data_IF_930971127902
#
_entry.id   IF_930971127902
#
_cell.length_a   1.000
_cell.length_b   1.000
_cell.length_c   1.000
_cell.angle_alpha   90.00
_cell.angle_beta   90.00
_cell.angle_gamma   90.00
#
_symmetry.space_group_name_H-M   'P 1'
#
loop_
_entity.id
_entity.type
_entity.pdbx_description
1 polymer ?
#
# COMPACT_ATOMS: atom_id res chain seq x y z
N UNK A 1 -12.80 -31.28 -6.72
CA UNK A 1 -12.26 -30.04 -7.31
C UNK A 1 -12.08 -30.56 -9.01
N UNK A 2 -12.96 -29.53 -9.82
CA UNK A 2 -13.27 -29.72 -11.18
C UNK A 2 -11.38 -28.72 -11.61
N UNK A 3 -10.64 -29.53 -12.07
CA UNK A 3 -9.21 -28.16 -12.74
C UNK A 3 -9.97 -27.20 -13.64
N UNK A 4 -10.62 -27.00 -14.65
CA UNK A 4 -11.20 -26.90 -15.52
C UNK A 4 -11.86 -25.19 -15.27
N UNK A 5 -10.97 -24.11 -15.62
CA UNK A 5 -11.27 -22.42 -15.28
C UNK A 5 -13.16 -22.56 -15.83
N UNK A 6 -13.90 -21.63 -15.51
CA UNK A 6 -14.96 -21.60 -15.72
C UNK A 6 -15.10 -19.71 -15.35
N UNK A 7 -15.60 -19.60 -16.49
CA UNK A 7 -16.08 -17.64 -16.68
C UNK A 7 -16.71 -17.50 -16.13
N UNK A 8 -17.12 -16.49 -15.15
CA UNK A 8 -17.79 -16.18 -13.82
C UNK A 8 -18.77 -15.31 -14.04
N UNK A 9 -18.33 -14.24 -14.84
CA UNK A 9 -19.16 -13.04 -15.81
C UNK A 9 -18.57 -12.42 -16.84
N UNK A 10 -19.67 -11.92 -17.96
CA UNK A 10 -19.03 -11.70 -19.33
C UNK A 10 -18.44 -10.39 -19.48
N UNK A 11 -18.80 -9.43 -18.18
CA UNK A 11 -17.99 -7.70 -18.48
C UNK A 11 -16.81 -7.77 -18.26
N UNK A 12 -15.70 -7.23 -19.46
CA UNK A 12 -14.75 -7.30 -19.28
C UNK A 12 -14.10 -6.25 -18.36
N UNK A 13 -12.80 -6.89 -17.42
CA UNK A 13 -12.33 -6.33 -16.29
C UNK A 13 -11.45 -4.61 -17.40
N UNK A 14 -11.38 -3.67 -16.20
CA UNK A 14 -10.72 -2.48 -16.41
C UNK A 14 -9.62 -2.95 -15.38
N UNK A 15 -8.19 -3.52 -16.31
CA UNK A 15 -7.23 -3.40 -15.65
C UNK A 15 -5.99 -2.44 -15.92
N UNK A 16 -6.18 -1.64 -16.33
CA UNK A 16 -5.04 -0.32 -16.93
C UNK A 16 -4.66 0.18 -15.77
N UNK A 17 -5.26 0.48 -14.69
CA UNK A 17 -4.96 1.49 -13.61
C UNK A 17 -5.48 0.99 -12.47
N UNK A 18 -4.22 0.08 -11.29
CA UNK A 18 -4.49 0.10 -10.11
C UNK A 18 -4.95 -1.22 -10.11
N UNK A 19 -5.60 -2.11 -8.71
CA UNK A 19 -6.12 -3.25 -8.30
C UNK A 19 -7.05 -3.42 -9.34
N UNK A 20 -7.44 -4.64 -9.87
CA UNK A 20 -8.41 -4.58 -10.87
C UNK A 20 -9.69 -5.56 -9.74
N UNK A 21 -9.14 -5.93 -8.98
CA UNK A 21 -10.36 -7.03 -7.80
C UNK A 21 -10.11 -7.07 -7.00
N UNK A 22 -10.97 -7.44 -6.20
CA UNK A 22 -10.20 -7.65 -4.57
C UNK A 22 -11.71 -8.91 -3.96
N UNK A 23 -10.77 -10.40 -3.70
CA UNK A 23 -12.20 -10.98 -2.75
C UNK A 23 -12.42 -10.52 -1.77
N UNK A 24 -13.73 -10.58 -1.55
CA UNK A 24 -14.16 -10.37 0.07
C UNK A 24 -13.90 -11.57 0.83
N UNK A 25 -13.65 -11.20 2.34
CA UNK A 25 -12.90 -12.22 3.20
C UNK A 25 -13.69 -13.03 3.38
N UNK A 26 -15.39 -13.39 3.44
CA UNK A 26 -15.99 -14.62 3.30
C UNK A 26 -16.32 -15.43 2.35
N UNK A 27 -15.29 -15.00 1.36
CA UNK A 27 -14.99 -15.89 -0.30
C UNK A 27 -16.41 -16.12 -0.62
N UNK A 28 -18.06 -14.91 -0.18
CA UNK A 28 -19.18 -14.99 -1.45
C UNK A 28 -19.07 -14.29 -2.34
N UNK A 29 -17.95 -13.63 -3.09
CA UNK A 29 -17.78 -12.80 -4.23
C UNK A 29 -16.38 -11.71 -4.14
N UNK A 30 -16.45 -11.18 -4.97
CA UNK A 30 -15.48 -10.37 -4.98
C UNK A 30 -15.69 -8.43 -6.24
N UNK A 31 -14.78 -7.64 -5.64
CA UNK A 31 -15.17 -6.21 -5.72
C UNK A 31 -14.04 -5.93 -7.19
N UNK A 32 -14.74 -5.71 -7.96
CA UNK A 32 -13.80 -5.51 -9.48
C UNK A 32 -14.11 -4.32 -9.97
N UNK A 33 -12.98 -3.86 -10.96
CA UNK A 33 -13.58 -2.09 -11.96
C UNK A 33 -13.81 -3.13 -13.47
N UNK A 34 -14.97 -2.89 -14.00
CA UNK A 34 -15.52 -3.40 -15.33
C UNK A 34 -15.31 -1.63 -16.21
N UNK A 35 -15.13 -2.40 -17.51
CA UNK A 35 -15.29 -1.36 -18.60
C UNK A 35 -16.54 -1.00 -18.71
N UNK A 36 -16.72 0.24 -19.10
CA UNK A 36 -18.00 0.89 -19.19
C UNK A 36 -19.06 -0.18 -20.17
N UNK A 37 -20.32 0.14 -19.85
CA UNK A 37 -20.80 -0.93 -20.78
C UNK A 37 -21.54 0.30 -22.06
N UNK A 38 -21.04 0.02 -23.26
CA UNK A 38 -21.59 1.03 -24.36
C UNK A 38 -21.00 2.96 -24.41
N UNK A 39 -19.76 2.13 -23.93
CA UNK A 39 -18.63 3.26 -23.96
C UNK A 39 -18.72 3.91 -25.43
N UNK A 40 -18.88 2.85 -26.33
CA UNK A 40 -18.25 3.32 -28.25
C UNK A 40 -17.03 3.41 -28.54
N UNK A 41 -16.41 4.03 -29.76
CA UNK A 41 -15.10 4.18 -30.02
C UNK A 41 -13.87 4.68 -29.14
N UNK A 42 -13.10 4.56 -28.99
CA UNK A 42 -11.96 5.54 -28.70
C UNK A 42 -12.06 6.65 -29.41
N UNK A 43 -11.69 8.26 -28.81
CA UNK A 43 -11.47 9.32 -29.48
C UNK A 43 -11.03 9.50 -30.40
N UNK A 44 -11.28 9.98 -31.90
CA UNK A 44 -10.44 9.98 -32.92
C UNK A 44 -9.66 11.51 -32.92
N UNK A 45 -8.17 11.66 -33.23
CA UNK A 45 -7.67 12.84 -33.57
C UNK A 45 -8.55 13.78 -34.41
N UNK A 46 -8.87 14.83 -34.31
CA UNK A 46 -9.34 15.53 -35.20
C UNK A 46 -8.34 16.03 -36.38
N UNK A 47 -8.74 15.66 -37.71
CA UNK A 47 -7.93 16.35 -38.61
C UNK A 47 -7.60 17.52 -39.17
N UNK A 48 -8.37 18.73 -38.22
CA UNK A 48 -7.95 19.96 -38.25
C UNK A 48 -7.29 20.11 -36.97
N UNK A 49 -5.78 20.74 -37.63
CA UNK A 49 -5.10 21.27 -35.83
C UNK A 49 -5.18 22.15 -35.38
N UNK A 50 -5.89 22.41 -33.77
CA UNK A 50 -6.39 22.88 -32.95
C UNK A 50 -5.23 23.94 -32.81
N UNK A 51 -5.20 24.66 -33.03
CA UNK A 51 -3.99 25.66 -32.87
C UNK A 51 -2.75 25.09 -31.60
N UNK A 52 -1.44 26.18 -31.14
CA UNK A 52 -0.63 25.86 -30.85
C UNK A 52 -1.56 25.89 -29.16
N UNK A 53 -1.38 24.78 -28.25
CA UNK A 53 -1.28 24.55 -26.54
C UNK A 53 -0.94 26.40 -26.16
N UNK A 54 -1.20 27.43 -25.99
CA UNK A 54 -0.33 28.53 -24.93
C UNK A 54 -0.37 27.89 -23.81
N UNK A 55 0.65 27.68 -23.01
CA UNK A 55 0.51 27.75 -21.86
C UNK A 55 0.82 28.86 -21.35
N UNK A 56 0.24 30.07 -20.58
CA UNK A 56 1.24 31.18 -20.12
C UNK A 56 1.38 30.62 -18.66
N UNK A 57 2.44 31.10 -18.47
CA UNK A 57 2.71 30.89 -16.43
C UNK A 57 3.16 32.53 -16.02
N UNK A 58 1.76 32.87 -15.51
CA UNK A 58 1.31 34.02 -14.87
C UNK A 58 1.83 34.13 -13.41
N UNK A 59 3.60 34.01 -13.88
CA UNK A 59 4.10 34.53 -12.30
C UNK A 59 4.17 33.12 -11.34
N UNK A 60 4.04 32.29 -11.73
CA UNK A 60 3.91 31.10 -10.54
C UNK A 60 5.14 30.19 -11.15
N UNK A 61 5.73 29.78 -10.10
CA UNK A 61 7.06 29.23 -10.26
C UNK A 61 6.80 28.32 -10.84
N UNK A 62 7.07 27.45 -11.73
CA UNK A 62 7.02 25.89 -12.43
C UNK A 62 7.61 25.45 -12.09
N UNK A 63 7.48 23.91 -11.65
CA UNK A 63 7.99 22.93 -10.50
C UNK A 63 9.38 22.62 -11.52
N UNK A 64 10.51 22.69 -11.07
CA UNK A 64 11.92 22.90 -12.22
C UNK A 64 12.58 21.55 -12.41
N UNK A 65 11.13 19.99 -11.94
CA UNK A 65 11.54 18.91 -12.83
C UNK A 65 10.69 18.42 -13.99
N UNK A 66 11.21 18.23 -14.97
CA UNK A 66 10.64 17.36 -15.81
C UNK A 66 10.00 16.27 -15.52
N UNK A 67 9.03 16.07 -16.11
CA UNK A 67 8.10 14.83 -15.91
C UNK A 67 8.08 14.15 -17.26
N UNK A 68 8.01 12.57 -17.88
CA UNK A 68 7.80 12.52 -18.79
C UNK A 68 6.65 11.64 -18.90
N UNK A 69 5.96 11.15 -19.75
CA UNK A 69 4.64 10.19 -20.50
C UNK A 69 3.67 11.68 -19.63
N UNK A 70 3.96 12.61 -19.66
CA UNK A 70 2.69 13.48 -19.41
C UNK A 70 1.18 13.48 -20.33
N UNK A 71 0.26 14.18 -20.21
CA UNK A 71 -0.84 14.68 -20.86
C UNK A 71 -0.21 16.36 -22.10
N UNK A 72 -0.99 16.05 -22.84
CA UNK A 72 0.06 17.05 -23.54
C UNK A 72 -1.17 17.62 -24.19
N UNK A 73 -2.22 17.47 -24.53
CA UNK A 73 -3.48 18.39 -25.38
C UNK A 73 -4.77 17.74 -24.69
N UNK A 74 -5.73 17.97 -25.29
CA UNK A 74 -7.18 17.70 -25.14
C UNK A 74 -7.46 16.47 -25.48
N UNK A 75 -6.79 15.98 -26.58
CA UNK A 75 -6.94 14.72 -27.17
C UNK A 75 -6.61 13.39 -26.57
N UNK A 76 -5.09 14.27 -25.69
CA UNK A 76 -4.39 12.61 -24.53
C UNK A 76 -5.87 12.85 -23.62
N UNK A 77 -6.30 13.93 -22.83
CA UNK A 77 -7.17 13.69 -22.24
C UNK A 77 -8.15 12.87 -22.11
N UNK A 78 -9.01 13.19 -23.61
CA UNK A 78 -10.33 12.25 -24.20
C UNK A 78 -9.47 11.24 -23.82
N UNK A 79 -8.91 10.32 -24.39
CA UNK A 79 -8.16 9.04 -24.57
C UNK A 79 -7.83 8.85 -22.81
N UNK A 80 -7.33 9.48 -22.27
CA UNK A 80 -7.22 9.31 -20.68
C UNK A 80 -8.42 9.04 -20.01
N UNK A 81 -10.07 9.82 -20.38
CA UNK A 81 -11.21 9.42 -20.04
C UNK A 81 -11.24 8.10 -20.34
N UNK A 82 -11.43 8.17 -21.26
CA UNK A 82 -12.38 6.92 -22.65
C UNK A 82 -11.68 5.67 -21.48
N UNK A 83 -10.27 5.11 -21.70
CA UNK A 83 -9.54 4.40 -21.26
C UNK A 83 -9.64 3.77 -19.97
N UNK A 84 -9.49 5.08 -18.79
CA UNK A 84 -8.98 5.10 -17.62
C UNK A 84 -10.36 4.78 -16.54
N UNK A 85 -11.68 5.30 -17.66
CA UNK A 85 -13.21 5.14 -16.99
C UNK A 85 -13.38 3.95 -16.39
N UNK A 86 -14.02 3.41 -15.21
CA UNK A 86 -14.30 2.55 -15.19
C UNK A 86 -15.97 2.60 -14.52
N UNK A 87 -16.24 1.28 -13.83
CA UNK A 87 -17.53 1.03 -13.01
C UNK A 87 -17.42 -0.15 -12.36
N UNK A 88 -16.76 -0.07 -10.67
CA UNK A 88 -16.69 -0.87 -9.95
C UNK A 88 -18.42 -1.38 -9.95
N UNK A 89 -18.26 -3.02 -9.18
CA UNK A 89 -19.01 -3.51 -9.22
C UNK A 89 -18.23 -4.71 -8.34
N UNK A 90 -19.76 -4.65 -7.21
CA UNK A 90 -19.65 -6.87 -7.07
C UNK A 90 -20.03 -7.54 -7.42
N UNK A 91 -19.64 -8.48 -7.91
CA UNK A 91 -19.50 -10.17 -8.56
C UNK A 91 -19.70 -11.63 -7.20
N UNK A 92 -20.71 -11.80 -7.21
CA UNK A 92 -20.90 -13.50 -6.17
C UNK A 92 -20.45 -14.58 -7.16
N UNK A 93 -20.31 -15.69 -6.46
CA UNK A 93 -20.00 -16.68 -7.23
C UNK A 93 -20.72 -17.27 -8.21
N UNK A 94 -21.67 -16.88 -8.32
CA UNK A 94 -23.35 -17.41 -9.33
C UNK A 94 -22.25 -16.35 -10.74
N UNK A 95 -21.58 -15.14 -10.12
CA UNK A 95 -21.30 -14.13 -11.87
C UNK A 95 -22.92 -13.61 -11.48
N UNK A 96 -23.82 -13.02 -11.00
CA UNK A 96 -24.18 -12.05 -10.47
C UNK A 96 -23.92 -10.86 -10.41
N UNK A 97 -23.84 -9.60 -11.26
CA UNK A 97 -23.50 -8.27 -10.61
C UNK A 97 -23.84 -7.39 -9.85
N UNK A 98 -23.53 -6.37 -9.54
CA UNK A 98 -24.34 -4.95 -9.07
C UNK A 98 -23.24 -3.95 -8.99
N UNK A 99 -23.71 -2.87 -9.84
CA UNK A 99 -22.92 -1.55 -9.33
C UNK A 99 -23.02 -1.24 -8.31
N UNK A 100 -21.31 -0.71 -8.18
CA UNK A 100 -21.22 0.32 -6.66
C UNK A 100 -20.70 1.24 -6.88
N UNK A 101 -21.46 2.81 -6.52
CA UNK A 101 -20.72 3.79 -6.78
C UNK A 101 -21.42 4.12 -8.53
N UNK A 102 -21.11 5.40 -8.52
CA UNK A 102 -21.28 5.89 -9.93
C UNK A 102 -19.18 5.73 -10.80
N UNK A 103 -19.75 5.72 -12.02
CA UNK A 103 -18.48 4.97 -13.18
C UNK A 103 -17.35 6.41 -12.60
N UNK A 104 -16.03 6.27 -13.23
CA UNK A 104 -15.20 7.38 -12.64
C UNK A 104 -14.14 6.56 -12.89
N UNK A 105 -13.02 7.55 -12.98
CA UNK A 105 -11.45 7.10 -13.26
C UNK A 105 -10.97 6.50 -11.74
N UNK A 106 -11.12 5.22 -11.81
CA UNK A 106 -11.16 4.82 -10.27
C UNK A 106 -9.74 4.11 -10.17
N UNK A 107 -8.87 4.97 -8.70
CA UNK A 107 -8.17 4.91 -8.50
C UNK A 107 -7.18 3.42 -7.60
N UNK A 108 -8.45 3.08 -6.28
CA UNK A 108 -8.69 2.02 -5.29
C UNK A 108 -10.00 2.29 -5.17
N UNK A 109 -10.65 0.59 -5.11
CA UNK A 109 -11.84 -0.07 -4.64
C UNK A 109 -11.49 -1.04 -3.52
N UNK A 110 -11.01 -0.62 -2.59
CA UNK A 110 -10.70 -1.74 -1.73
C UNK A 110 -11.70 -1.93 -0.86
N UNK A 111 -12.09 -2.96 -0.73
CA UNK A 111 -13.20 -3.19 0.49
C UNK A 111 -12.67 -3.22 2.23
N UNK A 112 -13.48 -2.98 2.83
CA UNK A 112 -13.11 -3.12 4.26
C UNK A 112 -12.82 -4.61 4.74
N UNK A 113 -11.74 -5.14 5.48
CA UNK A 113 -11.28 -6.52 5.74
C UNK A 113 -12.83 -7.26 6.37
N UNK A 114 -13.70 -6.52 6.98
CA UNK A 114 -15.00 -7.59 7.20
C UNK A 114 -15.88 -7.39 5.97
N UNK A 115 -16.11 -6.60 4.76
CA UNK A 115 -16.53 -7.15 3.46
C UNK A 115 -17.49 -5.94 3.69
N UNK A 116 -17.98 -4.96 4.47
CA UNK A 116 -19.39 -3.91 4.82
C UNK A 116 -19.20 -2.85 3.94
N UNK A 117 -17.92 -2.31 4.08
CA UNK A 117 -17.27 -1.18 3.34
C UNK A 117 -16.30 -0.99 2.64
N UNK A 118 -16.29 0.15 1.21
CA UNK A 118 -15.39 -0.04 0.01
C UNK A 118 -14.49 1.08 0.39
N UNK A 119 -13.31 1.34 0.15
CA UNK A 119 -12.61 2.86 -0.19
C UNK A 119 -12.47 2.49 -1.25
N UNK A 120 -13.12 3.98 -1.53
CA UNK A 120 -12.98 3.89 -3.37
C UNK A 120 -12.11 5.68 -3.11
N UNK A 121 -11.00 6.05 -4.39
CA UNK A 121 -10.85 6.91 -4.52
C UNK A 121 -10.62 6.50 -5.98
N UNK A 122 -11.46 7.73 -6.46
CA UNK A 122 -11.75 8.49 -7.78
C UNK A 122 -11.08 10.01 -8.19
N UNK A 123 -10.12 9.81 -8.87
CA UNK A 123 -9.56 10.50 -9.87
C UNK A 123 -10.27 11.01 -10.80
N UNK A 124 -10.62 13.12 -10.33
CA UNK A 124 -11.53 13.83 -11.18
C UNK A 124 -10.67 14.96 -11.96
N UNK A 125 -11.55 15.83 -12.56
CA UNK A 125 -10.62 17.18 -13.19
C UNK A 125 -10.96 18.05 -12.10
N UNK A 126 -10.08 19.34 -12.24
CA UNK A 126 -9.38 19.50 -13.36
C UNK A 126 -8.02 18.59 -13.50
N UNK A 127 -7.50 17.85 -14.73
CA UNK A 127 -6.36 17.28 -14.96
C UNK A 127 -5.26 18.16 -15.67
N UNK A 128 -3.71 18.04 -15.02
CA UNK A 128 -2.64 19.27 -15.58
C UNK A 128 -1.79 18.35 -16.84
N UNK A 129 -1.41 19.10 -17.20
CA UNK A 129 -0.36 18.80 -18.27
C UNK A 129 1.35 19.26 -17.88
N UNK A 130 1.06 18.86 -16.57
CA UNK A 130 2.58 20.05 -15.72
C UNK A 130 2.95 18.94 -15.26
N UNK A 131 2.23 18.12 -14.33
CA UNK A 131 1.97 16.99 -13.11
C UNK A 131 1.74 15.57 -13.44
N UNK A 132 2.29 14.65 -12.78
CA UNK A 132 1.60 13.13 -13.24
C UNK A 132 0.72 12.99 -12.41
N UNK A 133 -0.17 11.83 -13.28
CA UNK A 133 -1.46 11.09 -12.35
C UNK A 133 -1.30 11.05 -11.03
N UNK A 134 -0.41 10.92 -10.64
CA UNK A 134 -0.45 10.56 -8.73
C UNK A 134 -0.99 12.15 -8.16
N UNK A 135 -0.61 13.01 -9.06
CA UNK A 135 -0.66 14.29 -8.22
C UNK A 135 -2.13 15.14 -8.98
N UNK A 136 -2.89 14.31 -9.69
CA UNK A 136 -4.41 14.63 -9.95
C UNK A 136 -4.89 14.85 -8.81
N UNK A 137 -6.24 15.63 -8.77
CA UNK A 137 -7.13 15.72 -8.04
C UNK A 137 -8.01 14.12 -7.47
N UNK A 138 -8.52 14.03 -6.23
CA UNK A 138 -8.73 12.65 -6.12
C UNK A 138 -9.54 12.89 -5.03
N UNK A 139 -10.92 12.56 -4.77
CA UNK A 139 -12.10 12.08 -4.46
C UNK A 139 -12.05 10.69 -3.74
N UNK A 140 -11.97 11.26 -1.77
CA UNK A 140 -11.42 9.71 -1.44
C UNK A 140 -12.67 9.78 -0.72
N UNK A 141 -13.32 8.03 -0.55
CA UNK A 141 -14.95 7.80 -0.08
C UNK A 141 -14.97 7.05 0.62
N UNK A 142 -15.74 6.45 1.49
CA UNK A 142 -16.31 5.18 1.97
C UNK A 142 -17.53 4.99 1.61
N UNK A 143 -17.58 3.96 0.80
CA UNK A 143 -19.24 3.55 0.33
C UNK A 143 -19.77 2.57 1.36
N UNK A 144 -20.57 2.22 1.64
CA UNK A 144 -21.39 0.69 2.00
C UNK A 144 -20.90 -0.38 0.65
N UNK A 145 -21.44 -1.79 1.31
CA UNK A 145 -21.67 -2.61 -0.06
C UNK A 145 -22.51 -2.50 -0.78
N UNK A 146 -23.48 -1.69 -0.98
CA UNK A 146 -24.57 -1.31 -1.17
C UNK A 146 -24.29 -0.63 -2.73
N UNK A 147 -23.29 0.49 -2.34
CA UNK A 147 -22.64 1.32 -3.01
C UNK A 147 -23.25 2.83 -2.75
N UNK A 148 -23.96 3.08 -1.69
CA UNK A 148 -24.46 4.26 -0.99
C UNK A 148 -23.21 5.07 -0.36
N UNK A 149 -22.70 6.39 -0.36
CA UNK A 149 -21.80 7.00 0.12
C UNK A 149 -22.29 7.10 1.76
N UNK A 150 -20.86 6.36 2.22
CA UNK A 150 -21.28 6.59 3.97
C UNK A 150 -20.41 8.09 4.53
N UNK A 151 -19.02 8.28 3.94
CA UNK A 151 -18.37 8.81 4.20
C UNK A 151 -17.68 9.83 3.22
N UNK A 152 -17.45 11.21 2.85
CA UNK A 152 -16.09 11.77 2.43
C UNK A 152 -15.02 11.96 3.59
N UNK A 153 -13.79 11.34 3.06
CA UNK A 153 -12.96 11.65 3.47
C UNK A 153 -12.06 12.65 3.30
N UNK A 154 -12.16 12.99 2.02
CA UNK A 154 -11.11 13.81 1.47
C UNK A 154 -11.56 14.13 0.22
N UNK A 155 -11.51 15.04 -0.16
CA UNK A 155 -11.33 15.61 -2.12
C UNK A 155 -10.01 16.53 -1.86
N UNK A 156 -9.13 15.87 -2.56
CA UNK A 156 -7.27 16.11 -2.54
C UNK A 156 -7.46 16.94 -4.03
N UNK A 157 -7.23 17.98 -3.71
CA UNK A 157 -6.86 18.95 -4.84
C UNK A 157 -5.72 18.90 -5.92
N UNK A 158 -5.79 18.98 -7.15
CA UNK A 158 -4.22 19.66 -8.06
C UNK A 158 -3.31 19.70 -7.50
N UNK A 159 -2.28 18.88 -7.50
CA UNK A 159 -0.58 19.49 -6.45
C UNK A 159 0.14 19.71 -7.26
N UNK A 160 -0.04 21.07 -8.23
CA UNK A 160 1.37 21.25 -9.05
C UNK A 160 2.01 22.17 -8.21
N UNK A 161 1.71 22.81 -6.91
CA UNK A 161 2.52 23.42 -6.50
C UNK A 161 3.19 23.10 -4.96
N UNK A 162 3.40 21.80 -4.97
CA UNK A 162 3.73 20.71 -3.96
C UNK A 162 5.19 21.15 -4.79
N UNK A 163 6.24 21.27 -3.67
CA UNK A 163 7.80 21.60 -3.64
C UNK A 163 7.80 20.54 -4.04
N UNK A 164 9.38 20.33 -5.08
CA UNK A 164 10.00 19.01 -5.78
C UNK A 164 10.88 19.08 -4.98
N UNK A 165 10.50 17.93 -3.74
CA UNK A 165 11.77 17.48 -2.73
C UNK A 165 11.05 16.12 -2.44
N UNK A 166 11.72 14.83 -2.30
CA UNK A 166 11.51 13.64 -1.49
C UNK A 166 10.59 13.48 -0.84
N UNK A 167 11.16 14.48 0.45
CA UNK A 167 10.35 14.66 1.93
C UNK A 167 9.44 15.92 1.46
N UNK A 168 8.61 15.97 0.71
CA UNK A 168 7.19 16.80 0.56
C UNK A 168 6.13 16.20 0.07
N UNK A 169 5.63 16.51 0.58
CA UNK A 169 3.88 15.86 0.92
C UNK A 169 2.85 16.59 0.50
N UNK A 170 1.77 16.36 0.27
CA UNK A 170 0.20 17.40 0.26
C UNK A 170 0.27 17.72 1.91
N UNK A 171 -0.33 18.67 1.55
CA UNK A 171 -0.57 19.10 3.40
C UNK A 171 -2.36 18.21 3.60
N UNK A 172 -2.57 18.27 5.14
CA UNK A 172 -3.90 17.13 5.49
C UNK A 172 -3.82 16.10 5.15
N UNK A 173 -5.00 15.59 5.13
CA UNK A 173 -4.79 13.90 5.49
C UNK A 173 -4.46 13.60 4.17
N UNK A 174 -3.57 12.15 4.36
CA UNK A 174 -3.09 11.58 2.78
C UNK A 174 -3.03 9.96 3.35
N UNK A 175 -2.27 8.62 2.66
CA UNK A 175 -2.23 7.79 2.78
C UNK A 175 -3.19 6.78 3.52
N UNK A 176 -4.26 7.27 3.03
CA UNK A 176 -5.48 5.94 3.55
C UNK A 176 -5.47 4.36 3.25
N UNK A 177 -6.01 4.22 4.25
CA UNK A 177 -5.77 2.37 4.29
C UNK A 177 -6.62 2.03 5.58
N UNK A 178 -7.52 0.46 5.20
CA UNK A 178 -7.58 -0.08 6.02
C UNK A 178 -7.05 -0.74 7.37
N UNK A 179 -7.25 -0.65 8.48
CA UNK A 179 -6.13 -1.01 9.42
C UNK A 179 -6.65 -2.96 9.27
N UNK A 180 -5.63 -3.54 8.92
CA UNK A 180 -5.64 -5.21 8.59
C UNK A 180 -6.22 -5.96 9.74
N UNK A 181 -5.94 -5.41 10.54
CA UNK A 181 -6.17 -6.32 12.17
C UNK A 181 -7.61 -5.93 12.65
N UNK A 182 -8.29 -5.09 11.82
CA UNK A 182 -9.69 -5.01 12.25
C UNK A 182 -10.53 -4.86 11.27
N UNK A 183 -12.11 -5.00 11.69
CA UNK A 183 -13.24 -5.54 10.80
C UNK A 183 -13.24 -3.66 9.45
N UNK A 184 -13.54 -2.63 10.60
CA UNK A 184 -13.69 -1.53 9.06
C UNK A 184 -12.86 -0.10 10.31
N UNK A 185 -11.93 -0.02 10.47
CA UNK A 185 -11.12 1.13 10.85
C UNK A 185 -10.39 1.37 9.77
N UNK A 186 -10.42 3.09 9.29
CA UNK A 186 -9.58 3.82 8.61
C UNK A 186 -8.64 4.27 9.38
N UNK A 187 -7.28 3.96 8.98
CA UNK A 187 -5.93 5.14 8.78
C UNK A 187 -5.85 5.87 8.00
N UNK A 188 -5.31 6.91 8.65
CA UNK A 188 -4.36 7.87 7.57
C UNK A 188 -3.40 8.73 8.12
N UNK A 189 -2.57 10.01 7.52
CA UNK A 189 -1.87 10.56 7.78
C UNK A 189 -1.85 11.71 7.31
N UNK A 190 -1.41 13.03 8.36
CA UNK A 190 -1.45 14.55 8.17
C UNK A 190 0.19 14.93 8.61
N UNK A 191 0.95 15.71 7.86
CA UNK A 191 1.57 16.74 7.63
C UNK A 191 1.42 17.62 8.74
N UNK A 192 2.23 17.77 9.77
CA UNK A 192 2.62 18.78 10.85
C UNK A 192 3.31 19.98 10.43
N UNK A 193 3.63 20.07 9.37
CA UNK A 193 4.71 20.82 9.00
C UNK A 193 4.12 21.75 7.32
N UNK A 194 3.09 21.09 7.04
CA UNK A 194 2.21 21.68 5.99
C UNK A 194 2.68 21.11 5.31
N UNK A 195 3.83 19.88 5.18
CA UNK A 195 3.83 19.42 3.69
C UNK A 195 5.36 19.58 3.20
N UNK A 196 6.19 20.69 3.90
CA UNK A 196 7.37 21.26 3.95
C UNK A 196 8.53 20.75 4.50
N UNK A 197 9.11 19.92 3.52
CA UNK A 197 10.61 19.46 4.11
C UNK A 197 11.61 20.33 4.79
N UNK A 198 10.99 21.96 4.71
CA UNK A 198 12.39 23.05 4.75
C UNK A 198 11.66 23.90 6.35
N UNK A 199 10.39 22.94 7.04
CA UNK A 199 9.89 24.08 8.14
C UNK A 199 10.60 22.77 9.30
N UNK A 200 11.07 23.36 10.21
CA UNK A 200 11.54 23.12 11.36
C UNK A 200 10.71 22.24 12.24
N UNK A 201 10.40 21.25 12.18
CA UNK A 201 10.13 20.53 13.58
C UNK A 201 10.39 19.42 14.19
N UNK A 202 9.67 18.91 15.35
CA UNK A 202 10.31 18.06 16.13
C UNK A 202 9.00 16.79 15.53
N UNK A 203 7.80 16.97 15.12
CA UNK A 203 7.21 15.98 14.63
C UNK A 203 6.71 16.44 13.36
N UNK A 204 6.73 15.31 12.29
CA UNK A 204 6.34 15.86 11.25
C UNK A 204 5.13 15.47 10.53
N UNK A 205 4.64 14.15 10.59
CA UNK A 205 3.51 13.73 10.49
C UNK A 205 3.04 12.57 11.82
N UNK A 206 1.71 12.67 11.57
CA UNK A 206 0.80 12.20 12.66
C UNK A 206 -0.25 11.42 11.92
N UNK A 207 -0.12 10.06 12.42
CA UNK A 207 -1.27 8.44 11.98
C UNK A 207 -2.48 8.91 12.97
N UNK A 208 -3.52 9.23 12.04
CA UNK A 208 -4.91 8.57 12.82
C UNK A 208 -5.43 7.74 12.18
N UNK A 209 -6.75 7.13 12.86
CA UNK A 209 -7.75 6.05 13.34
C UNK A 209 -8.96 6.66 13.28
N UNK A 210 -9.65 5.90 12.42
CA UNK A 210 -11.12 6.57 12.27
C UNK A 210 -12.32 5.12 12.00
N UNK A 211 -12.82 4.97 13.11
CA UNK A 211 -13.47 3.65 13.29
C UNK A 211 -15.07 3.83 12.40
N UNK A 212 -14.90 2.85 12.14
CA UNK A 212 -17.08 2.65 11.00
C UNK A 212 -18.01 2.84 12.51
N UNK A 213 -18.98 3.67 12.17
CA UNK A 213 -19.90 4.26 10.71
C UNK A 213 -19.20 5.28 10.44
N UNK A 214 -17.56 6.00 11.23
CA UNK A 214 -17.13 6.94 10.23
C UNK A 214 -17.36 8.38 10.58
N UNK A 215 -18.74 8.50 11.67
CA UNK A 215 -19.22 9.48 11.66
C UNK A 215 -18.74 10.02 13.16
N UNK A 216 -17.84 9.62 13.59
CA UNK A 216 -16.74 10.22 14.76
C UNK A 216 -15.99 11.15 14.51
N UNK A 217 -14.81 11.53 15.89
CA UNK A 217 -13.85 12.22 15.63
C UNK A 217 -12.72 11.36 15.19
N UNK A 218 -11.65 11.68 14.38
CA UNK A 218 -10.62 10.42 14.01
C UNK A 218 -9.87 10.43 15.31
N UNK A 219 -9.56 9.79 15.72
CA UNK A 219 -8.40 9.30 16.91
C UNK A 219 -6.78 9.65 16.64
N UNK A 220 -5.99 10.43 17.21
CA UNK A 220 -4.43 10.11 17.08
C UNK A 220 -4.42 9.11 17.61
N UNK A 221 -3.08 8.36 16.71
CA UNK A 221 -2.23 6.96 16.74
C UNK A 221 -1.13 7.27 17.45
N UNK A 222 0.19 7.94 16.29
CA UNK A 222 1.25 8.31 16.65
C UNK A 222 1.72 9.74 15.42
N UNK A 223 2.75 10.15 16.63
CA UNK A 223 3.00 11.37 15.88
C UNK A 223 4.88 11.01 15.50
N UNK A 224 5.40 11.35 14.53
CA UNK A 224 6.27 10.99 13.93
C UNK A 224 7.32 11.93 13.64
N UNK A 225 8.61 11.69 14.25
CA UNK A 225 10.21 12.78 13.72
C UNK A 225 10.04 12.81 12.36
N UNK A 226 9.67 11.81 11.48
CA UNK A 226 10.00 11.90 10.23
C UNK A 226 9.11 11.51 9.41
N UNK A 227 9.01 11.82 7.97
CA UNK A 227 8.18 11.27 6.98
C UNK A 227 7.35 10.32 7.09
N UNK A 228 6.16 9.65 7.35
CA UNK A 228 5.63 8.33 7.35
C UNK A 228 6.11 7.64 5.97
N UNK A 229 5.92 6.38 6.19
CA UNK A 229 6.47 5.51 4.87
C UNK A 229 5.76 4.19 4.82
N UNK A 230 5.34 4.06 6.10
CA UNK A 230 4.17 2.75 6.25
C UNK A 230 3.67 2.29 7.12
N UNK A 231 2.66 1.36 7.56
CA UNK A 231 2.16 0.70 8.96
C UNK A 231 2.21 -0.87 8.73
N UNK A 232 2.33 -1.69 9.51
CA UNK A 232 2.14 -3.02 9.27
C UNK A 232 1.19 -3.65 11.06
N UNK A 233 0.56 -3.93 10.50
CA UNK A 233 -0.56 -4.12 11.90
C UNK A 233 -0.33 -5.74 12.40
N UNK A 234 -0.39 -5.44 13.35
CA UNK A 234 -0.06 -6.81 13.96
C UNK A 234 -1.47 -7.40 14.51
N UNK A 235 -2.15 -6.67 15.75
CA UNK A 235 -3.21 -6.75 16.49
C UNK A 235 -3.69 -5.51 17.05
N UNK A 236 -4.46 -5.58 18.48
CA UNK A 236 -5.26 -4.26 18.88
C UNK A 236 -4.15 -3.87 19.63
N UNK A 237 -2.97 -4.47 19.80
CA UNK A 237 -2.03 -3.99 21.00
C UNK A 237 -0.62 -3.85 20.24
N UNK A 238 -0.77 -4.06 19.23
CA UNK A 238 0.63 -4.28 18.24
C UNK A 238 0.17 -3.75 16.95
N UNK A 239 1.27 -2.71 16.28
CA UNK A 239 1.56 -2.20 14.98
C UNK A 239 3.17 -1.91 15.32
N UNK A 240 3.82 -1.91 13.92
CA UNK A 240 5.01 -1.40 13.64
C UNK A 240 4.89 -0.11 12.56
N UNK A 241 5.27 1.21 12.93
CA UNK A 241 4.89 2.05 12.14
C UNK A 241 6.49 2.38 11.49
N UNK A 242 6.51 2.82 10.13
CA UNK A 242 7.71 3.28 9.96
C UNK A 242 7.76 4.68 9.11
N UNK A 243 8.87 5.32 9.41
CA UNK A 243 9.14 6.58 8.61
C UNK A 243 10.35 7.11 8.46
N UNK A 244 10.87 7.56 7.61
CA UNK A 244 11.80 7.87 6.52
C UNK A 244 12.34 9.44 6.19
N UNK A 245 13.22 9.66 6.29
CA UNK A 245 13.87 11.28 5.62
C UNK A 245 15.10 10.91 4.84
N UNK A 246 14.58 11.08 3.61
CA UNK A 246 15.73 10.79 2.06
C UNK A 246 16.73 11.89 2.09
N UNK A 247 16.87 12.73 2.71
CA UNK A 247 17.68 13.70 2.57
C UNK A 247 18.99 13.26 3.68
N UNK A 248 18.50 13.10 4.97
CA UNK A 248 19.68 11.73 5.97
C UNK A 248 19.82 10.71 6.02
N UNK A 249 19.23 10.29 4.59
CA UNK A 249 19.34 8.64 4.43
C UNK A 249 18.71 7.41 5.71
N UNK A 250 17.76 8.67 6.12
CA UNK A 250 17.22 7.52 8.00
C UNK A 250 16.19 7.28 7.66
N UNK A 251 16.06 5.84 8.22
CA UNK A 251 14.67 5.30 8.68
C UNK A 251 14.57 4.67 10.35
N UNK A 252 12.97 5.12 10.29
CA UNK A 252 12.93 5.20 12.05
C UNK A 252 11.48 3.64 12.04
N UNK A 253 11.56 2.58 12.71
CA UNK A 253 10.42 1.96 13.21
C UNK A 253 9.76 2.19 14.41
N UNK A 254 8.61 2.59 14.65
CA UNK A 254 7.87 2.63 16.06
C UNK A 254 7.11 1.50 16.50
N UNK A 255 7.50 1.00 17.54
CA UNK A 255 6.48 0.01 18.30
C UNK A 255 4.81 0.70 18.68
N UNK A 256 4.42 0.98 17.96
CA UNK A 256 2.86 1.33 18.37
C UNK A 256 2.00 0.22 19.23
N UNK A 257 1.11 0.73 20.67
CA UNK A 257 0.29 0.00 20.93
C UNK A 257 -1.13 0.85 20.68
N UNK A 258 -2.19 0.13 19.45
CA UNK A 258 -3.11 1.29 19.34
C UNK A 258 -4.17 1.26 20.01
N UNK A 259 -4.26 0.37 21.13
CA UNK A 259 -5.23 0.74 22.50
C UNK A 259 -4.92 1.82 23.21
N UNK A 260 -4.12 1.88 24.04
CA UNK A 260 -3.41 2.77 24.65
C UNK A 260 -2.49 4.11 24.42
N UNK A 261 -2.75 3.86 23.01
CA UNK A 261 -1.66 4.69 22.45
C UNK A 261 0.14 5.19 22.74
N UNK A 262 0.21 3.93 23.13
CA UNK A 262 1.52 4.15 23.75
C UNK A 262 2.86 4.43 22.64
N UNK A 263 3.73 4.76 22.27
CA UNK A 263 4.59 4.46 21.05
C UNK A 263 6.02 4.61 21.55
N UNK A 264 7.23 3.86 20.74
CA UNK A 264 8.59 3.70 21.12
C UNK A 264 9.21 3.45 19.93
N UNK A 265 10.33 4.01 19.96
CA UNK A 265 11.21 4.05 18.51
C UNK A 265 12.21 2.75 18.80
N UNK A 266 11.75 1.66 18.18
CA UNK A 266 12.84 0.85 18.55
C UNK A 266 13.63 0.34 17.00
N UNK A 267 13.92 0.92 15.84
CA UNK A 267 14.37 0.95 15.20
C UNK A 267 15.03 2.22 14.65
N UNK A 268 15.94 2.66 14.50
CA UNK A 268 17.19 4.19 13.95
C UNK A 268 18.02 3.89 13.37
N UNK A 269 18.26 3.84 11.97
CA UNK A 269 19.47 3.75 11.52
C UNK A 269 19.20 4.17 9.88
N UNK A 270 20.74 4.56 9.06
CA UNK A 270 20.79 4.40 8.24
C UNK A 270 20.28 3.33 6.91
N UNK A 271 19.36 3.90 6.14
CA UNK A 271 18.85 3.05 5.10
C UNK A 271 19.97 2.54 3.97
N UNK A 272 20.69 3.01 3.94
CA UNK A 272 22.14 2.41 2.99
C UNK A 272 22.93 1.84 3.81
N UNK A 273 22.86 1.45 5.37
CA UNK A 273 23.38 0.63 5.85
C UNK A 273 22.99 -0.90 5.52
N UNK A 274 23.51 -1.27 4.70
CA UNK A 274 23.00 -2.91 4.60
C UNK A 274 23.58 -4.00 5.04
N UNK A 275 24.72 -3.89 6.04
CA UNK A 275 25.20 -4.51 7.16
C UNK A 275 24.32 -4.68 8.04
N UNK A 276 23.41 -3.63 8.86
CA UNK A 276 23.20 -3.39 9.91
C UNK A 276 21.30 -3.97 9.44
N UNK A 277 21.23 -4.04 8.28
CA UNK A 277 19.44 -4.06 8.23
C UNK A 277 19.59 -5.54 8.45
N UNK A 278 18.12 -5.18 9.63
CA UNK A 278 17.62 -6.22 10.36
C UNK A 278 16.24 -6.72 9.75
N UNK A 279 16.28 -6.67 8.59
CA UNK A 279 15.45 -7.25 7.48
C UNK A 279 14.13 -6.48 7.50
N UNK A 280 12.26 -7.17 7.32
CA UNK A 280 11.51 -6.99 7.28
C UNK A 280 10.57 -7.55 7.89
N UNK A 281 9.76 -7.78 8.94
CA UNK A 281 8.60 -8.20 9.54
C UNK A 281 7.76 -9.42 8.76
N UNK A 282 8.33 -10.41 9.15
CA UNK A 282 7.07 -11.00 8.25
C UNK A 282 5.92 -11.23 8.84
N UNK A 283 4.81 -11.63 7.78
CA UNK A 283 3.20 -11.35 7.89
C UNK A 283 2.59 -13.16 7.93
N UNK A 284 1.36 -12.99 8.41
CA UNK A 284 0.67 -13.73 7.90
C UNK A 284 -0.40 -13.10 7.86
N UNK A 285 -1.50 -14.27 7.25
CA UNK A 285 -3.00 -13.87 6.68
C UNK A 285 -3.77 -14.32 8.25
N UNK A 286 -4.85 -12.91 8.61
CA UNK A 286 -5.64 -13.28 9.64
C UNK A 286 -6.59 -13.71 9.36
N UNK A 287 -8.02 -13.59 10.27
CA UNK A 287 -9.23 -13.85 9.76
C UNK A 287 -9.95 -13.01 8.41
N UNK A 288 -9.64 -12.08 8.21
CA UNK A 288 -10.48 -10.98 6.68
C UNK A 288 -9.31 -11.75 5.62
N UNK A 289 -8.05 -12.47 5.42
CA UNK A 289 -7.43 -12.66 4.82
C UNK A 289 -6.19 -11.26 4.59
N UNK A 290 -6.38 -10.69 5.42
CA UNK A 290 -5.45 -9.75 5.59
C UNK A 290 -4.45 -9.67 6.06
N UNK A 291 -2.86 -9.16 5.57
CA UNK A 291 -1.66 -9.36 5.63
C UNK A 291 -1.55 -9.09 7.18
N UNK A 292 -1.37 -9.35 8.62
CA UNK A 292 -0.64 -8.66 9.63
C UNK A 292 0.53 -9.34 10.44
N UNK A 293 1.07 -9.24 11.29
CA UNK A 293 2.46 -9.26 11.61
C UNK A 293 2.28 -10.22 12.14
N UNK A 294 3.42 -11.43 11.92
CA UNK A 294 3.53 -12.97 12.45
C UNK A 294 4.34 -12.81 14.12
N UNK A 295 3.34 -13.13 14.52
CA UNK A 295 3.80 -13.33 16.14
C UNK A 295 4.33 -14.24 16.52
N UNK A 296 5.00 -14.55 17.34
CA UNK A 296 5.71 -15.95 18.01
C UNK A 296 4.65 -16.24 19.06
N UNK A 297 4.77 -17.39 20.02
CA UNK A 297 3.67 -17.96 20.79
C UNK A 297 3.81 -17.00 21.66
N UNK A 298 4.71 -16.26 22.20
CA UNK A 298 4.80 -15.37 23.84
C UNK A 298 4.15 -13.70 22.81
N UNK A 299 3.45 -14.00 21.88
CA UNK A 299 2.61 -12.92 21.68
C UNK A 299 3.56 -11.33 20.98
N UNK A 300 4.61 -11.26 21.27
CA UNK A 300 5.82 -9.83 21.28
C UNK A 300 7.03 -10.08 20.59
N UNK A 301 7.34 -11.71 20.06
CA UNK A 301 8.70 -11.53 19.30
C UNK A 301 7.74 -11.57 17.87
N UNK A 302 8.72 -11.06 16.83
CA UNK A 302 8.30 -10.44 15.28
C UNK A 302 9.71 -11.64 14.81
N UNK A 303 9.26 -12.46 13.47
CA UNK A 303 9.97 -12.96 12.94
C UNK A 303 10.11 -12.02 11.98
N UNK A 304 11.72 -12.16 11.73
CA UNK A 304 12.30 -10.92 10.79
C UNK A 304 13.50 -11.50 9.52
N UNK A 305 12.75 -10.80 8.13
CA UNK A 305 13.63 -11.63 7.10
C UNK A 305 13.93 -10.83 6.42
N UNK A 306 15.50 -10.99 5.97
CA UNK A 306 16.26 -10.02 5.50
C UNK A 306 17.64 -10.63 4.40
N UNK A 307 18.34 -9.84 3.36
CA UNK A 307 18.93 -10.33 2.29
C UNK A 307 20.22 -10.46 3.42
N UNK A 308 20.70 -9.86 4.51
CA UNK A 308 21.70 -10.25 5.16
C UNK A 308 23.42 -10.17 4.22
N UNK A 309 23.21 -9.00 3.84
CA UNK A 309 24.54 -8.30 3.50
C UNK A 309 25.57 -8.69 4.02
N UNK A 310 26.92 -9.11 3.18
CA UNK A 310 28.41 -9.78 4.23
C UNK A 310 28.96 -9.21 2.95
N UNK A 311 30.90 -9.10 3.52
CA UNK A 311 31.74 -9.23 2.45
C UNK A 311 31.76 -10.03 2.00
N UNK A 312 31.35 -11.39 2.27
CA UNK A 312 31.15 -12.74 1.20
C UNK A 312 30.13 -12.47 0.39
N UNK A 313 29.12 -11.24 0.04
CA UNK A 313 27.93 -11.37 -0.65
C UNK A 313 26.27 -11.71 0.31
N UNK A 314 25.99 -11.22 -0.39
CA UNK A 314 24.10 -11.77 0.40
C UNK A 314 23.93 -12.84 0.84
N UNK A 315 23.80 -13.11 2.25
CA UNK A 315 23.28 -14.63 2.83
C UNK A 315 22.12 -14.59 3.66
N UNK A 316 20.90 -14.90 3.29
CA UNK A 316 19.64 -14.07 3.76
C UNK A 316 19.49 -14.83 4.71
N UNK A 317 18.60 -14.23 5.73
CA UNK A 317 18.54 -15.03 7.34
C UNK A 317 17.19 -14.64 7.73
N UNK A 318 16.55 -15.32 8.65
CA UNK A 318 15.32 -15.28 9.64
C UNK A 318 15.89 -14.85 10.99
N UNK A 319 15.62 -13.94 11.68
CA UNK A 319 15.45 -13.68 12.90
C UNK A 319 14.20 -13.77 13.84
N UNK A 320 14.22 -13.73 14.94
CA UNK A 320 13.52 -13.67 16.25
C UNK A 320 14.16 -11.87 16.57
N UNK A 321 13.33 -11.04 16.69
CA UNK A 321 13.02 -10.14 17.50
C UNK A 321 12.19 -9.26 18.46
N UNK A 322 12.52 -9.86 19.60
CA UNK A 322 11.83 -9.53 20.82
C UNK A 322 11.23 -7.82 21.34
N UNK A 323 10.11 -7.38 20.92
CA UNK A 323 9.62 -6.52 21.03
C UNK A 323 9.63 -5.36 22.12
N UNK A 324 9.41 -6.34 23.38
CA UNK A 324 9.35 -6.11 24.72
C UNK A 324 10.98 -5.66 24.88
N UNK A 325 12.13 -6.80 24.60
CA UNK A 325 13.16 -6.65 24.77
C UNK A 325 14.19 -6.04 24.51
N UNK A 326 13.88 -6.00 22.89
CA UNK A 326 14.43 -5.22 22.06
C UNK A 326 16.02 -6.28 21.50
N UNK A 327 15.68 -7.82 21.75
CA UNK A 327 16.77 -8.59 21.33
C UNK A 327 16.14 -9.26 20.13
N UNK A 328 17.35 -9.28 19.81
CA UNK A 328 17.42 -9.95 18.54
C UNK A 328 17.97 -11.59 18.51
N UNK A 329 17.57 -12.14 18.03
CA UNK A 329 18.16 -13.62 17.96
C UNK A 329 18.36 -14.24 16.53
N UNK A 330 19.67 -14.39 16.06
CA UNK A 330 19.33 -15.43 14.74
C UNK A 330 18.91 -16.94 14.32
N UNK A 331 17.87 -16.90 14.00
CA UNK A 331 17.68 -18.43 13.84
C UNK A 331 17.94 -19.08 12.70
N UNK A 332 18.03 -18.34 11.66
CA UNK A 332 18.30 -19.23 10.74
C UNK A 332 19.43 -18.03 9.83
N UNK A 333 20.02 -18.83 8.95
CA UNK A 333 20.98 -17.83 7.66
C UNK A 333 21.48 -19.00 6.69
N UNK A 334 21.38 -18.53 5.32
CA UNK A 334 21.80 -19.23 4.36
C UNK A 334 23.01 -18.92 4.20
N UNK A 335 23.63 -20.50 4.12
CA UNK A 335 24.94 -20.89 3.34
C UNK A 335 25.49 -21.16 1.86
N UNK A 336 26.44 -20.92 1.70
CA UNK A 336 27.25 -21.35 0.82
C UNK A 336 27.04 -23.01 0.07
N UNK A 337 26.99 -23.19 -1.13
CA UNK A 337 27.11 -22.55 -2.16
C UNK A 337 25.52 -22.03 -2.55
N UNK A 338 24.85 -21.63 -1.57
CA UNK A 338 23.05 -21.36 -2.13
C UNK A 338 22.57 -20.09 -1.83
N UNK A 339 22.07 -19.68 -2.43
CA UNK A 339 21.39 -18.80 -2.36
C UNK A 339 20.07 -19.08 -1.97
N UNK A 340 19.51 -18.79 -0.75
CA UNK A 340 18.30 -19.34 0.09
C UNK A 340 17.48 -18.37 0.84
N UNK A 341 16.12 -17.83 0.34
CA UNK A 341 15.51 -16.80 1.00
C UNK A 341 14.30 -17.47 1.53
N UNK A 342 14.06 -17.13 2.39
CA UNK A 342 12.53 -17.71 3.36
C UNK A 342 11.24 -16.32 2.94
N UNK A 343 10.38 -17.40 1.88
CA UNK A 343 9.53 -16.91 1.95
C UNK A 343 8.02 -16.71 2.85
N UNK A 344 7.90 -17.56 3.88
CA UNK A 344 6.60 -17.82 5.01
C UNK A 344 6.98 -18.47 6.11
N UNK A 345 6.75 -18.45 7.12
CA UNK A 345 6.28 -19.21 8.07
C UNK A 345 5.61 -20.54 7.64
N UNK A 346 5.34 -21.18 7.81
CA UNK A 346 4.69 -22.21 7.50
C UNK A 346 4.04 -22.67 9.34
N UNK A 347 5.13 -22.93 10.28
CA UNK A 347 4.85 -22.85 11.32
C UNK A 347 5.70 -22.20 12.25
N UNK A 348 4.90 -21.28 13.04
CA UNK A 348 5.44 -20.66 13.58
C UNK A 348 6.08 -20.96 15.28
N UNK A 349 5.62 -22.25 15.71
CA UNK A 349 5.57 -22.99 16.90
C UNK A 349 6.45 -23.91 16.29
N UNK A 350 6.17 -24.55 15.67
CA UNK A 350 7.27 -26.00 14.98
C UNK A 350 8.77 -24.92 14.10
N UNK A 351 8.68 -23.99 13.90
CA UNK A 351 9.44 -22.96 13.25
C UNK A 351 9.46 -23.48 11.66
N UNK A 352 8.93 -24.00 11.25
CA UNK A 352 9.09 -24.55 9.66
C UNK A 352 8.66 -23.53 8.81
N UNK A 353 9.67 -23.01 8.00
CA UNK A 353 9.91 -22.00 7.03
C UNK A 353 9.73 -22.62 5.74
N UNK A 354 9.04 -22.08 4.87
CA UNK A 354 8.95 -21.86 2.99
C UNK A 354 10.17 -21.17 2.82
N UNK A 355 11.05 -21.96 2.04
CA UNK A 355 12.58 -21.26 1.33
C UNK A 355 12.16 -21.61 -0.12
N UNK A 356 12.89 -20.41 -1.13
CA UNK A 356 13.01 -20.13 -1.83
C UNK A 356 14.92 -20.44 -2.53
N UNK A 357 15.13 -21.71 -2.75
CA UNK A 357 17.05 -21.97 -2.77
C UNK A 357 17.09 -22.15 -4.44
N UNK A 358 18.18 -21.62 -4.71
CA UNK A 358 18.74 -21.65 -5.79
C UNK A 358 20.68 -21.77 -5.93
N UNK A 359 20.96 -22.51 -7.04
CA UNK A 359 22.70 -22.02 -6.85
C UNK A 359 23.06 -21.91 -7.80
N UNK A 360 24.56 -22.24 -8.59
CA UNK A 360 24.92 -21.96 -9.62
C UNK A 360 24.58 -23.31 -10.81
N UNK A 361 24.50 -24.22 -9.95
CA UNK A 361 24.04 -25.63 -10.34
C UNK A 361 22.90 -26.60 -10.32
N UNK A 362 21.86 -25.80 -9.46
CA UNK A 362 20.53 -25.67 -9.19
C UNK A 362 20.05 -24.97 -9.53
N UNK A 363 18.63 -25.21 -10.26
CA UNK A 363 17.79 -24.02 -10.57
C UNK A 363 17.19 -24.08 -9.22
N UNK A 364 16.47 -22.65 -9.10
CA UNK A 364 15.16 -22.50 -7.49
C UNK A 364 13.98 -23.55 -7.94
N UNK A 365 13.90 -23.91 -6.43
CA UNK A 365 13.20 -24.73 -6.26
C UNK A 365 12.75 -24.07 -4.29
N UNK A 366 11.82 -24.70 -3.95
CA UNK A 366 11.20 -24.77 -2.83
C UNK A 366 11.37 -25.66 -2.02
N UNK A 367 11.42 -25.61 -0.62
CA UNK A 367 11.55 -26.53 0.50
C UNK A 367 10.96 -26.33 1.78
N UNK A 368 10.76 -26.58 2.35
CA UNK A 368 10.33 -27.05 3.53
C UNK A 368 11.62 -27.22 4.77
N UNK A 369 11.72 -25.98 5.16
CA UNK A 369 13.21 -26.33 6.36
C UNK A 369 12.59 -26.03 7.70
N UNK A 370 13.11 -26.83 8.70
CA UNK A 370 13.02 -26.74 10.07
C UNK A 370 13.98 -26.06 10.71
N UNK A 371 13.52 -25.07 11.54
CA UNK A 371 14.86 -24.21 12.39
C UNK A 371 15.41 -24.15 13.16
N UNK A 372 14.45 -25.75 13.37
CA UNK A 372 15.36 -25.76 14.99
C UNK A 372 16.21 -27.04 14.84
N UNK A 373 15.91 -27.93 14.06
CA UNK A 373 17.00 -28.92 13.73
C UNK A 373 18.08 -29.22 12.23
N UNK A 374 17.44 -27.89 11.22
CA UNK A 374 18.28 -27.78 10.18
C UNK A 374 17.50 -28.43 8.88
N UNK A 375 16.76 -29.53 9.61
CA UNK A 375 16.26 -30.55 8.38
C UNK A 375 15.10 -30.31 7.28
N UNK A 376 15.22 -30.75 5.70
CA UNK A 376 14.70 -30.06 4.91
C UNK A 376 14.06 -31.05 3.96
N UNK A 377 13.07 -30.59 3.63
CA UNK A 377 11.89 -31.80 2.90
C UNK A 377 11.45 -30.71 1.71
#
# INVERSE_FOLDING_TARGET
KSSKAKLLFKSPLNTIYGTPFYWLSNSKGLVTKTIISGRGDPPKLSSMPKGPVVQENLGKKAAVRTYQDLLTNSYDEALFKYYMNAQVVYVNLKGKTKKIGQPGIIRRNEPSPDGNYILLETIHQPFSYLVPLYRFPILVEVLDIEGNPVHTLRDIPLAESIPIGRDAVISGPRSFGWRADLGATIYYVEALDGGDPNVVTEHRDQVYTLDSPFNVNPEPLVKLNLRYSGIQWGNRDIALVSARKWSIRRTTTWLVNPSNKSAEKIIDRSYEDRYADPGRPMTDQNQYGRPVLLLAGDRHTVFMSGNGASPEGDLPFVDEFNLKTKNTVRIWRAEAPYYETAISIFDPIKKIVLTRRESKDEIPNYYLRSLIDGSVS
#
